data_IF_070674395009
#
_entry.id   IF_070674395009
#
_cell.length_a   1.000
_cell.length_b   1.000
_cell.length_c   1.000
_cell.angle_alpha   90.00
_cell.angle_beta   90.00
_cell.angle_gamma   90.00
#
_symmetry.space_group_name_H-M   'P 1'
#
loop_
_entity.id
_entity.type
_entity.pdbx_description
1 polymer ?
#
# COMPACT_ATOMS: atom_id res chain seq x y z
N UNK A 1 -53.44 16.46 25.02
CA UNK A 1 -52.00 16.35 23.25
C UNK A 1 -51.76 15.71 23.43
N UNK A 2 -51.31 14.13 23.62
CA UNK A 2 -50.24 13.04 23.37
C UNK A 2 -49.24 13.14 22.57
N UNK A 3 -47.68 14.26 22.31
CA UNK A 3 -46.83 14.40 21.45
C UNK A 3 -46.23 12.83 21.49
N UNK A 4 -46.69 11.97 20.42
CA UNK A 4 -45.62 10.67 20.05
C UNK A 4 -44.45 11.22 19.52
N UNK A 5 -43.73 10.67 20.59
CA UNK A 5 -41.97 10.95 20.52
C UNK A 5 -41.76 10.29 19.34
N UNK A 6 -40.89 11.16 18.95
CA UNK A 6 -40.11 10.64 17.12
C UNK A 6 -39.86 9.37 17.23
N UNK A 7 -40.18 8.57 16.09
CA UNK A 7 -39.29 7.16 16.61
C UNK A 7 -37.89 7.37 16.11
N UNK A 8 -37.34 6.53 16.64
CA UNK A 8 -35.54 6.41 17.04
C UNK A 8 -35.07 5.64 15.68
N UNK A 9 -34.62 6.89 14.58
CA UNK A 9 -34.01 5.64 13.36
C UNK A 9 -33.14 5.26 14.42
N UNK A 10 -32.55 3.53 14.22
CA UNK A 10 -31.91 2.78 14.27
C UNK A 10 -30.81 3.17 13.10
N UNK A 11 -29.45 3.43 13.52
CA UNK A 11 -28.71 3.54 12.66
C UNK A 11 -27.91 2.46 12.87
N UNK A 12 -27.74 2.06 11.52
CA UNK A 12 -27.20 0.12 10.79
C UNK A 12 -25.53 0.74 11.55
N UNK A 13 -25.13 -0.49 11.29
CA UNK A 13 -23.90 -0.32 11.56
C UNK A 13 -22.68 0.01 10.20
N UNK A 14 -23.62 -0.46 8.97
CA UNK A 14 -23.22 -0.20 7.95
C UNK A 14 -23.22 1.35 7.65
N UNK A 15 -24.17 2.10 7.55
CA UNK A 15 -24.11 3.68 7.80
C UNK A 15 -23.32 4.20 8.43
N UNK A 16 -22.67 4.08 9.78
CA UNK A 16 -22.01 4.28 10.75
C UNK A 16 -20.37 4.18 10.56
N UNK A 17 -20.46 2.75 9.74
CA UNK A 17 -18.71 2.55 9.18
C UNK A 17 -18.91 3.56 7.54
N UNK A 18 -19.63 3.62 6.69
CA UNK A 18 -19.88 4.26 5.45
C UNK A 18 -19.38 5.81 6.00
N UNK A 19 -20.41 6.69 7.09
CA UNK A 19 -20.03 7.90 7.43
C UNK A 19 -18.43 8.19 7.93
N UNK A 20 -18.14 7.07 8.75
CA UNK A 20 -16.41 7.54 9.78
C UNK A 20 -15.49 7.08 7.79
N UNK A 21 -15.63 6.14 7.23
CA UNK A 21 -14.88 6.40 5.68
C UNK A 21 -15.26 7.63 5.22
N UNK A 22 -16.21 8.14 5.16
CA UNK A 22 -16.20 9.84 4.20
C UNK A 22 -15.43 10.61 5.16
N UNK A 23 -15.53 10.46 6.73
CA UNK A 23 -14.89 11.31 7.91
C UNK A 23 -12.79 11.19 7.53
N UNK A 24 -12.94 9.86 7.38
CA UNK A 24 -11.17 9.49 6.75
C UNK A 24 -10.80 9.50 6.01
N UNK A 25 -11.74 9.42 4.81
CA UNK A 25 -11.39 10.47 3.60
C UNK A 25 -10.73 11.31 3.57
N UNK A 26 -11.88 12.32 4.17
CA UNK A 26 -11.88 13.69 4.12
C UNK A 26 -10.53 14.14 5.17
N UNK A 27 -10.78 13.75 5.72
CA UNK A 27 -9.10 13.87 6.80
C UNK A 27 -7.72 13.45 5.61
N UNK A 28 -7.92 12.38 5.38
CA UNK A 28 -6.71 12.07 4.20
C UNK A 28 -6.32 13.20 3.76
N UNK A 29 -7.25 13.52 2.97
CA UNK A 29 -7.36 14.41 1.93
C UNK A 29 -6.84 15.98 1.96
N UNK A 30 -7.24 16.24 3.77
CA UNK A 30 -6.93 17.36 3.88
C UNK A 30 -5.12 17.95 4.29
N UNK A 31 -4.82 16.85 4.91
CA UNK A 31 -3.16 16.54 5.35
C UNK A 31 -2.70 16.82 4.11
N UNK A 32 -1.51 18.03 3.94
CA UNK A 32 -0.45 18.83 3.42
C UNK A 32 0.61 17.38 3.43
N UNK A 33 0.95 16.61 4.22
CA UNK A 33 1.99 15.30 4.02
C UNK A 33 1.56 14.79 3.04
N UNK A 34 0.15 14.09 2.87
CA UNK A 34 -0.46 13.04 1.74
C UNK A 34 -0.05 13.30 0.69
N UNK A 35 0.05 14.83 0.14
CA UNK A 35 0.12 15.34 -1.29
C UNK A 35 2.02 14.92 -1.48
N UNK A 36 2.37 15.66 0.11
CA UNK A 36 4.45 14.91 -0.55
C UNK A 36 4.18 13.69 -0.54
N UNK A 37 3.65 12.72 -0.09
CA UNK A 37 3.75 11.37 -0.50
C UNK A 37 3.45 11.10 -2.23
N UNK A 38 2.35 11.86 -2.06
CA UNK A 38 2.00 11.15 -3.43
C UNK A 38 2.61 11.89 -4.88
N UNK A 39 3.08 13.21 -4.68
CA UNK A 39 4.37 13.97 -4.85
C UNK A 39 5.46 12.64 -5.14
N UNK A 40 6.43 12.43 -4.31
CA UNK A 40 7.16 11.81 -4.02
C UNK A 40 7.15 9.76 -4.89
N UNK A 41 5.67 9.49 -4.69
CA UNK A 41 5.71 8.20 -5.52
C UNK A 41 5.35 8.47 -6.44
N UNK A 42 4.49 9.58 -7.40
CA UNK A 42 4.69 10.07 -8.73
C UNK A 42 5.59 10.27 -9.53
N UNK A 43 6.55 11.33 -8.67
CA UNK A 43 7.87 11.40 -9.00
C UNK A 43 8.97 10.25 -9.21
N UNK A 44 8.98 9.14 -8.23
CA UNK A 44 9.39 7.79 -8.57
C UNK A 44 8.89 6.92 -9.80
N UNK A 45 7.10 6.51 -9.79
CA UNK A 45 7.10 6.07 -10.77
C UNK A 45 7.58 6.57 -12.50
N UNK A 46 6.66 7.71 -12.50
CA UNK A 46 6.74 8.88 -13.59
C UNK A 46 8.22 8.58 -13.89
N UNK A 47 8.95 9.80 -12.71
CA UNK A 47 10.41 9.51 -13.08
C UNK A 47 11.06 8.40 -13.96
N UNK A 48 11.38 7.68 -13.48
CA UNK A 48 11.91 6.30 -13.26
C UNK A 48 11.54 5.71 -15.05
N UNK A 49 10.11 5.64 -14.63
CA UNK A 49 9.34 4.83 -15.94
C UNK A 49 10.05 5.82 -17.27
N UNK A 50 9.84 7.36 -17.12
CA UNK A 50 10.31 8.53 -18.68
C UNK A 50 12.10 7.73 -18.67
N UNK A 51 12.80 8.03 -17.47
CA UNK A 51 14.03 7.07 -18.03
C UNK A 51 13.62 5.77 -18.71
N UNK A 52 13.59 4.98 -18.25
CA UNK A 52 13.10 3.99 -18.82
C UNK A 52 12.43 2.98 -20.58
N UNK A 53 12.11 4.60 -20.54
CA UNK A 53 11.45 4.72 -22.06
C UNK A 53 12.20 5.24 -22.81
N UNK A 54 13.46 6.25 -22.34
CA UNK A 54 14.19 7.05 -22.88
C UNK A 54 15.33 6.25 -23.62
N UNK A 55 15.80 5.46 -22.42
CA UNK A 55 17.00 4.08 -22.73
C UNK A 55 16.35 3.36 -23.61
N UNK A 56 15.09 2.70 -23.87
CA UNK A 56 14.61 1.62 -24.66
C UNK A 56 13.96 2.48 -26.06
N UNK A 57 13.93 4.04 -26.23
CA UNK A 57 13.89 4.66 -27.74
C UNK A 57 15.00 4.84 -28.05
N UNK A 58 16.90 4.91 -26.98
CA UNK A 58 17.80 4.96 -28.11
C UNK A 58 18.69 3.59 -28.14
N UNK A 59 18.46 2.63 -27.47
CA UNK A 59 19.12 1.37 -27.12
C UNK A 59 19.30 0.69 -29.41
N UNK A 60 19.99 0.61 -29.81
CA UNK A 60 19.89 -0.26 -31.19
C UNK A 60 19.67 -1.42 -31.45
N UNK A 61 19.33 -2.24 -30.07
CA UNK A 61 19.19 -3.44 -29.43
C UNK A 61 17.88 -4.02 -29.39
N UNK A 62 16.95 -2.84 -28.68
CA UNK A 62 15.51 -2.71 -27.39
C UNK A 62 14.68 -4.17 -28.62
N UNK A 63 14.08 -5.26 -28.02
CA UNK A 63 13.06 -5.60 -28.76
C UNK A 63 11.72 -4.81 -29.16
N UNK A 64 11.81 -4.91 -30.03
CA UNK A 64 10.45 -4.26 -30.64
C UNK A 64 9.35 -5.03 -30.38
N UNK A 65 8.52 -3.93 -29.80
CA UNK A 65 7.27 -4.24 -29.15
C UNK A 65 7.77 -4.57 -27.87
N UNK A 66 8.42 -4.32 -27.08
CA UNK A 66 8.28 -4.43 -25.30
C UNK A 66 7.48 -3.80 -24.67
N UNK A 67 6.90 -4.65 -23.61
CA UNK A 67 5.53 -3.96 -22.89
C UNK A 67 6.04 -2.55 -22.64
N UNK A 68 5.40 -1.65 -22.53
CA UNK A 68 5.03 -0.66 -22.03
C UNK A 68 4.91 -0.58 -20.32
N UNK A 69 4.22 -2.06 -20.25
CA UNK A 69 3.68 -1.75 -18.95
C UNK A 69 4.65 -2.82 -18.33
N UNK A 70 5.68 -3.37 -18.75
CA UNK A 70 6.65 -4.21 -17.88
C UNK A 70 7.66 -2.80 -17.08
N UNK A 71 7.82 -1.82 -18.44
CA UNK A 71 8.76 -0.34 -17.80
C UNK A 71 7.76 0.16 -16.50
N UNK A 72 5.99 0.04 -16.47
CA UNK A 72 5.86 0.64 -15.43
C UNK A 72 5.51 -0.28 -13.74
N UNK A 73 5.84 -1.26 -14.09
CA UNK A 73 6.09 -2.38 -12.73
C UNK A 73 7.69 -2.09 -11.98
N UNK A 74 8.66 -1.94 -12.54
CA UNK A 74 9.61 -1.68 -12.28
C UNK A 74 10.20 -0.34 -11.04
N UNK A 75 9.28 0.92 -11.72
CA UNK A 75 9.27 1.88 -10.65
C UNK A 75 8.07 1.53 -9.19
N UNK A 76 7.37 0.93 -9.66
CA UNK A 76 6.60 0.53 -8.20
C UNK A 76 7.24 0.00 -6.63
N UNK A 77 8.51 -0.57 -6.95
CA UNK A 77 9.06 -0.60 -6.21
C UNK A 77 9.81 -0.13 -5.23
N UNK A 78 10.41 1.02 -5.72
CA UNK A 78 11.21 2.61 -4.43
C UNK A 78 9.88 3.24 -4.63
N UNK A 79 8.59 3.29 -5.46
CA UNK A 79 7.94 4.26 -4.95
C UNK A 79 6.71 3.85 -3.73
N UNK A 80 6.52 2.54 -3.70
CA UNK A 80 5.86 1.62 -2.62
C UNK A 80 5.85 2.43 -1.20
N UNK A 81 7.11 2.60 -1.19
CA UNK A 81 7.54 3.46 -0.12
C UNK A 81 6.77 4.47 0.22
N UNK A 82 6.36 5.53 -0.84
CA UNK A 82 5.78 6.47 -0.31
C UNK A 82 4.26 6.17 0.23
N UNK A 83 3.45 5.29 -0.81
CA UNK A 83 2.30 5.03 -0.28
C UNK A 83 2.46 3.88 0.73
N UNK A 84 3.27 3.62 1.58
CA UNK A 84 3.53 2.95 2.77
C UNK A 84 3.47 4.03 3.78
N UNK A 85 4.19 4.78 3.20
CA UNK A 85 4.80 5.92 4.14
C UNK A 85 2.94 6.63 4.17
N UNK A 86 2.64 7.05 3.81
CA UNK A 86 0.69 7.56 3.50
C UNK A 86 -0.28 6.57 4.45
N UNK A 87 0.10 5.41 4.08
CA UNK A 87 -0.85 4.79 5.05
C UNK A 87 -0.24 4.68 6.06
N UNK A 88 0.67 4.75 6.51
CA UNK A 88 0.55 4.13 8.11
C UNK A 88 1.21 6.14 8.75
N UNK A 89 1.67 6.59 8.27
CA UNK A 89 1.12 8.07 8.87
C UNK A 89 -0.46 8.31 8.68
N UNK A 90 -1.35 8.15 8.27
CA UNK A 90 -2.53 8.17 8.24
C UNK A 90 -3.45 7.74 9.78
N UNK A 91 -2.30 6.75 10.16
CA UNK A 91 -2.99 6.18 11.86
C UNK A 91 -1.36 6.86 12.63
N UNK A 92 -0.52 6.89 12.45
CA UNK A 92 0.33 7.19 13.98
C UNK A 92 0.55 8.81 13.80
N UNK A 93 0.26 9.42 13.07
CA UNK A 93 -0.41 10.82 13.01
C UNK A 93 -0.84 11.37 14.28
N UNK A 94 -1.90 10.69 14.73
CA UNK A 94 -2.50 10.59 15.73
C UNK A 94 -2.57 9.96 17.34
N UNK A 95 -1.18 9.11 17.12
CA UNK A 95 -0.67 8.96 18.44
C UNK A 95 0.36 9.82 18.28
N UNK A 96 1.10 10.62 17.48
CA UNK A 96 2.00 11.69 18.03
C UNK A 96 1.48 13.22 18.26
N UNK A 97 0.05 13.23 17.99
CA UNK A 97 -0.62 14.70 18.34
C UNK A 97 -1.26 14.54 19.31
N UNK A 98 -1.26 13.03 20.09
CA UNK A 98 -2.84 12.16 21.18
C UNK A 98 -4.05 12.80 20.35
N UNK A 99 -4.04 12.99 19.24
CA UNK A 99 -5.57 12.86 18.65
C UNK A 99 -6.33 11.88 18.43
N UNK A 100 -5.67 10.41 18.87
CA UNK A 100 -6.39 9.28 19.07
C UNK A 100 -7.81 9.39 20.09
N UNK A 101 -7.16 9.98 21.13
CA UNK A 101 -8.37 9.84 22.01
C UNK A 101 -9.56 10.58 21.77
N UNK A 102 -9.82 11.69 21.15
CA UNK A 102 -10.95 12.44 20.68
C UNK A 102 -11.09 11.66 19.34
N UNK A 103 -11.12 11.25 18.82
CA UNK A 103 -11.36 10.47 17.35
C UNK A 103 -11.72 8.36 18.17
N UNK A 104 -11.46 8.36 18.79
CA UNK A 104 -12.16 7.43 19.47
C UNK A 104 -13.48 7.83 20.59
N UNK A 105 -13.19 8.65 21.04
CA UNK A 105 -14.82 9.47 21.88
C UNK A 105 -15.87 9.68 21.00
N UNK A 106 -15.08 10.27 19.53
CA UNK A 106 -16.69 10.50 18.61
C UNK A 106 -16.88 9.14 17.84
N UNK A 107 -16.33 8.07 18.05
CA UNK A 107 -16.85 6.94 17.10
C UNK A 107 -16.43 5.62 18.42
N UNK A 108 -17.25 5.27 19.25
CA UNK A 108 -17.08 4.29 20.28
C UNK A 108 -16.95 3.32 19.86
N UNK A 109 -17.22 3.04 18.34
CA UNK A 109 -17.19 1.54 18.12
C UNK A 109 -15.48 1.38 17.22
N UNK A 110 -14.80 0.81 18.03
CA UNK A 110 -13.58 0.73 18.04
C UNK A 110 -12.84 0.42 16.46
N UNK A 111 -13.53 -1.12 16.49
CA UNK A 111 -13.23 -2.03 15.32
C UNK A 111 -14.21 -1.13 13.90
N UNK A 112 -14.82 -0.12 13.86
CA UNK A 112 -15.32 0.64 13.24
C UNK A 112 -13.94 1.40 12.29
N UNK A 113 -13.61 2.43 13.53
CA UNK A 113 -12.66 3.29 13.06
C UNK A 113 -11.33 2.42 12.64
N UNK A 114 -11.23 1.47 13.24
CA UNK A 114 -9.90 0.20 12.75
C UNK A 114 -10.00 0.63 11.14
N UNK A 115 -11.03 -0.46 10.74
CA UNK A 115 -11.53 -0.66 9.52
C UNK A 115 -11.87 0.36 8.82
N UNK A 116 -12.23 1.70 9.20
CA UNK A 116 -12.81 2.91 7.83
C UNK A 116 -10.53 3.23 7.95
N UNK A 117 -10.57 3.65 8.59
CA UNK A 117 -8.90 4.01 8.29
C UNK A 117 -8.62 3.00 7.79
N UNK A 118 -8.20 1.47 7.69
CA UNK A 118 -7.75 0.96 7.16
C UNK A 118 -8.20 1.05 5.55
N UNK A 119 -9.27 0.94 5.50
CA UNK A 119 -9.94 0.77 4.18
C UNK A 119 -10.16 1.99 3.17
N UNK A 120 -9.83 3.18 4.26
CA UNK A 120 -9.78 4.28 3.31
C UNK A 120 -8.26 4.44 3.11
N UNK A 121 -7.10 4.20 3.55
CA UNK A 121 -5.99 4.39 3.09
C UNK A 121 -5.29 3.14 2.43
N UNK A 122 -5.93 2.14 2.72
CA UNK A 122 -5.05 1.22 1.85
C UNK A 122 -6.06 1.08 0.47
N UNK A 123 -6.79 1.71 0.50
CA UNK A 123 -7.68 1.76 -0.71
C UNK A 123 -7.43 2.96 -1.67
N UNK A 124 -6.98 4.20 -0.86
CA UNK A 124 -5.95 5.33 -1.87
C UNK A 124 -4.84 4.86 -2.31
N UNK A 125 -3.79 4.28 -1.29
CA UNK A 125 -2.81 3.96 -1.86
C UNK A 125 -2.90 3.01 -2.64
N UNK A 126 -3.89 1.72 -3.17
CA UNK A 126 -3.84 1.15 -4.45
C UNK A 126 -4.92 1.61 -5.40
N UNK A 127 -5.46 2.52 -5.28
CA UNK A 127 -6.17 2.91 -6.74
C UNK A 127 -5.26 4.12 -7.08
N UNK A 128 -4.81 4.59 -6.39
CA UNK A 128 -3.57 5.78 -6.90
C UNK A 128 -2.07 5.46 -7.52
N UNK A 129 -1.94 4.04 -6.75
CA UNK A 129 -0.94 4.21 -7.05
C UNK A 129 -0.97 3.01 -8.80
N UNK A 130 -2.46 2.12 -9.06
CA UNK A 130 -2.85 1.71 -10.21
C UNK A 130 -2.75 2.63 -11.26
N UNK A 131 -3.34 4.05 -10.85
CA UNK A 131 -3.57 5.50 -11.60
C UNK A 131 -2.15 5.83 -12.12
N UNK A 132 -1.07 5.62 -10.92
CA UNK A 132 0.15 6.13 -11.49
C UNK A 132 1.01 5.14 -12.48
N UNK A 133 0.88 3.96 -12.18
CA UNK A 133 1.16 2.64 -12.97
C UNK A 133 1.35 2.74 -14.40
N UNK A 134 -0.83 3.40 -14.73
CA UNK A 134 -1.40 3.45 -15.97
C UNK A 134 -0.32 4.92 -16.43
N UNK A 135 -0.77 5.70 -15.71
CA UNK A 135 0.34 6.96 -16.46
C UNK A 135 1.79 6.76 -16.52
N UNK A 136 2.54 5.99 -15.26
CA UNK A 136 4.30 5.54 -15.96
C UNK A 136 4.23 4.92 -17.17
N UNK A 137 3.24 3.62 -17.59
CA UNK A 137 3.46 2.73 -18.64
C UNK A 137 2.87 3.75 -20.08
N UNK A 138 1.91 4.66 -20.13
CA UNK A 138 1.78 5.98 -21.50
C UNK A 138 2.60 6.86 -21.24
N UNK A 139 3.38 7.22 -20.44
CA UNK A 139 4.91 8.06 -20.62
C UNK A 139 5.77 7.68 -21.36
N UNK A 140 6.30 6.04 -20.77
CA UNK A 140 6.91 5.27 -21.07
C UNK A 140 6.99 4.90 -22.93
N UNK A 141 5.41 4.79 -23.05
CA UNK A 141 4.92 4.55 -23.96
C UNK A 141 5.20 5.79 -25.01
N UNK A 142 4.41 6.62 -24.89
CA UNK A 142 4.96 8.03 -25.39
C UNK A 142 6.49 8.50 -25.74
N UNK A 143 7.21 8.31 -24.76
CA UNK A 143 9.00 8.41 -24.89
C UNK A 143 9.69 7.65 -25.95
N UNK A 144 9.10 6.14 -25.92
CA UNK A 144 9.66 5.23 -26.48
C UNK A 144 9.45 5.05 -27.94
N UNK A 145 8.31 5.80 -28.70
CA UNK A 145 7.78 5.81 -29.69
C UNK A 145 8.65 5.49 -31.19
N UNK A 146 8.56 4.60 -31.67
CA UNK A 146 7.75 3.63 -31.91
C UNK A 146 8.04 2.12 -31.35
N UNK A 147 9.24 1.91 -30.61
CA UNK A 147 10.09 0.59 -29.66
C UNK A 147 8.94 0.19 -28.67
N UNK A 148 7.96 0.91 -28.09
CA UNK A 148 7.59 -0.05 -27.03
C UNK A 148 5.68 0.08 -27.61
N UNK A 149 5.14 -1.19 -27.16
CA UNK A 149 3.54 -1.49 -27.56
C UNK A 149 2.98 -1.24 -25.45
N UNK A 150 1.92 -0.67 -26.23
CA UNK A 150 0.70 -0.31 -25.02
C UNK A 150 -0.70 -1.53 -25.20
N UNK A 151 -0.30 -2.28 -25.48
CA UNK A 151 -1.84 -3.40 -25.73
C UNK A 151 -2.60 -3.07 -24.22
N UNK A 152 -3.79 -2.99 -24.64
CA UNK A 152 -4.76 -3.01 -23.42
C UNK A 152 -4.89 -4.72 -22.79
N UNK A 153 -4.92 -5.88 -22.83
CA UNK A 153 -4.66 -6.81 -22.31
C UNK A 153 -3.54 -7.02 -21.66
N UNK A 154 -2.07 -6.56 -22.05
CA UNK A 154 -1.40 -6.79 -21.24
C UNK A 154 -1.51 -5.46 -19.69
N UNK A 155 -2.70 -4.91 -19.69
CA UNK A 155 -2.69 -3.72 -18.75
C UNK A 155 -3.80 -4.40 -17.74
N UNK A 156 -4.42 -4.95 -18.33
CA UNK A 156 -5.25 -6.07 -17.54
C UNK A 156 -4.54 -7.08 -16.45
N UNK A 157 -3.13 -7.20 -16.93
CA UNK A 157 -2.72 -8.27 -16.00
C UNK A 157 -2.10 -7.57 -14.89
N UNK A 158 -1.42 -6.29 -15.43
CA UNK A 158 -0.29 -5.76 -14.45
C UNK A 158 -0.90 -4.83 -13.49
N UNK A 159 -2.08 -3.93 -13.90
CA UNK A 159 -2.52 -2.75 -13.01
C UNK A 159 -3.03 -3.72 -11.66
N UNK A 160 -4.32 -4.78 -11.77
CA UNK A 160 -4.59 -5.26 -10.57
C UNK A 160 -3.47 -5.82 -9.16
N UNK A 161 -2.15 -6.27 -10.22
CA UNK A 161 -0.95 -6.74 -9.48
C UNK A 161 -0.53 -5.47 -8.73
N UNK A 162 -0.55 -4.55 -9.55
CA UNK A 162 0.06 -3.20 -9.00
C UNK A 162 -0.87 -2.50 -7.89
N UNK A 163 -1.92 -2.89 -7.65
CA UNK A 163 -2.99 -2.32 -6.76
C UNK A 163 -2.75 -3.38 -5.92
N UNK A 164 -3.19 -4.78 -6.15
CA UNK A 164 -2.78 -5.56 -4.62
C UNK A 164 -1.69 -5.64 -4.05
N UNK A 165 -0.50 -5.56 -4.82
CA UNK A 165 0.97 -5.23 -4.06
C UNK A 165 0.77 -4.42 -2.80
N UNK A 166 0.67 -3.21 -4.12
CA UNK A 166 0.26 -1.52 -2.91
C UNK A 166 -0.99 -1.77 -1.77
N UNK A 167 -1.87 -2.51 -1.84
CA UNK A 167 -3.07 -2.74 -1.29
C UNK A 167 -2.10 -3.33 0.13
N UNK A 168 -1.73 -4.47 0.16
CA UNK A 168 -1.21 -5.76 0.71
C UNK A 168 -0.08 -4.91 1.54
N UNK A 169 0.72 -4.19 0.71
CA UNK A 169 1.70 -3.17 1.60
C UNK A 169 1.65 -2.34 2.46
N UNK A 170 0.36 -1.46 1.82
CA UNK A 170 -0.20 -0.36 3.22
C UNK A 170 -1.31 -0.95 3.97
N UNK A 171 -1.48 -2.14 3.79
CA UNK A 171 -2.49 -3.12 4.66
C UNK A 171 -1.41 -3.44 6.17
N UNK A 172 -0.35 -3.81 5.54
CA UNK A 172 0.93 -4.37 6.52
C UNK A 172 1.22 -3.11 7.07
N UNK A 173 1.47 -1.55 6.46
CA UNK A 173 2.36 -0.51 7.23
C UNK A 173 0.97 0.16 7.88
N UNK A 174 -0.16 -0.09 7.97
CA UNK A 174 -1.32 0.48 8.67
C UNK A 174 -1.16 -0.70 10.20
N UNK A 175 -1.36 -1.56 9.38
CA UNK A 175 -1.24 -2.87 10.87
C UNK A 175 -0.07 -2.69 11.95
N UNK A 176 1.03 -2.30 11.23
CA UNK A 176 2.32 -2.26 11.95
C UNK A 176 2.06 -0.36 12.59
N UNK A 177 1.17 0.35 11.82
CA UNK A 177 1.21 1.55 12.63
C UNK A 177 0.41 1.73 13.59
N UNK A 178 -0.78 0.94 13.67
CA UNK A 178 -2.14 0.55 15.20
C UNK A 178 -1.20 -0.19 16.09
N UNK A 179 -0.03 -1.12 15.56
CA UNK A 179 1.11 -2.33 16.38
C UNK A 179 1.70 -1.34 17.33
N UNK A 180 2.73 -0.51 17.07
CA UNK A 180 3.45 0.13 17.52
C UNK A 180 3.48 1.11 17.57
N UNK A 181 2.12 2.33 17.42
CA UNK A 181 1.85 3.26 17.72
C UNK A 181 2.76 4.83 17.66
N UNK A 182 3.98 4.38 16.65
CA UNK A 182 5.25 4.92 16.72
C UNK A 182 5.55 4.90 15.25
N UNK A 183 5.42 6.78 14.04
CA UNK A 183 5.57 6.71 13.02
C UNK A 183 7.46 6.30 12.80
N UNK A 184 8.21 6.38 13.21
CA UNK A 184 9.72 6.12 13.32
C UNK A 184 9.91 4.69 13.49
N UNK A 185 9.45 4.24 14.57
CA UNK A 185 9.16 2.51 14.66
C UNK A 185 8.67 1.75 13.43
N UNK A 186 7.46 2.50 13.17
CA UNK A 186 6.83 1.59 11.82
C UNK A 186 7.28 1.50 10.39
N UNK A 187 8.09 3.09 10.31
CA UNK A 187 8.65 3.06 8.86
C UNK A 187 9.87 1.86 9.42
N UNK A 188 10.55 2.03 9.89
CA UNK A 188 11.90 1.10 10.33
C UNK A 188 11.62 -0.42 10.03
N UNK A 189 10.05 -0.91 10.94
CA UNK A 189 9.78 -2.07 10.32
C UNK A 189 9.17 -2.45 8.92
N UNK A 190 8.80 -1.57 8.43
CA UNK A 190 8.28 -1.62 7.40
C UNK A 190 9.83 -1.82 6.12
N UNK A 191 10.49 -0.95 6.46
CA UNK A 191 11.60 -1.02 5.82
C UNK A 191 12.25 -2.21 5.40
N UNK A 192 12.68 -2.65 6.75
CA UNK A 192 13.23 -4.07 7.43
C UNK A 192 12.59 -4.89 6.42
N UNK A 193 11.38 -5.50 6.57
CA UNK A 193 10.18 -6.89 5.99
C UNK A 193 10.58 -6.06 4.82
N UNK A 194 9.69 -4.87 4.12
CA UNK A 194 9.90 -5.25 2.62
C UNK A 194 11.24 -5.09 1.83
N UNK A 195 12.15 -4.39 2.77
CA UNK A 195 13.46 -4.36 1.29
C UNK A 195 14.80 -4.77 1.85
N UNK A 196 15.28 -4.39 3.23
CA UNK A 196 16.62 -5.26 4.03
C UNK A 196 16.35 -6.50 3.98
N UNK A 197 15.65 -7.14 4.79
CA UNK A 197 15.67 -8.62 5.06
C UNK A 197 16.14 -9.73 3.89
N UNK A 198 14.91 -9.07 2.74
CA UNK A 198 14.49 -9.70 1.80
C UNK A 198 16.17 -9.82 1.04
N UNK A 199 16.94 -8.58 0.64
CA UNK A 199 17.64 -8.62 0.51
C UNK A 199 18.80 -9.01 0.92
N UNK A 200 19.03 -8.96 1.99
CA UNK A 200 20.87 -8.67 2.85
C UNK A 200 20.52 -11.18 3.13
N UNK A 201 19.05 -11.22 3.66
CA UNK A 201 19.36 -12.58 4.19
C UNK A 201 19.72 -13.47 3.25
N UNK A 202 19.88 -13.47 2.45
CA UNK A 202 19.84 -14.33 1.04
C UNK A 202 21.73 -14.55 0.54
N UNK A 203 22.26 -13.26 1.44
CA UNK A 203 23.77 -12.61 1.01
C UNK A 203 24.52 -13.31 2.37
N UNK A 204 23.52 -14.28 2.77
CA UNK A 204 24.84 -15.23 4.18
C UNK A 204 25.28 -16.48 3.29
N UNK A 205 24.50 -16.69 2.63
CA UNK A 205 24.93 -17.96 1.61
C UNK A 205 23.90 -19.49 2.17
N UNK A 206 23.59 -19.16 3.26
CA UNK A 206 22.77 -20.07 3.93
C UNK A 206 21.44 -20.79 3.21
N UNK A 207 20.49 -21.86 3.34
CA UNK A 207 19.37 -22.41 2.65
C UNK A 207 18.48 -21.67 3.48
N UNK A 208 18.38 -21.52 5.05
CA UNK A 208 17.89 -21.44 5.97
C UNK A 208 17.32 -19.58 5.51
N UNK A 209 18.74 -18.57 5.38
CA UNK A 209 18.23 -17.63 5.05
C UNK A 209 17.51 -17.23 3.92
N UNK A 210 17.79 -17.93 2.52
CA UNK A 210 17.06 -18.07 1.52
C UNK A 210 15.87 -18.55 1.45
N UNK A 211 15.70 -19.54 2.53
CA UNK A 211 14.00 -19.82 2.95
C UNK A 211 13.27 -18.66 3.75
N UNK A 212 13.81 -17.92 4.62
CA UNK A 212 13.60 -17.03 5.53
C UNK A 212 12.93 -15.80 4.43
N UNK A 213 13.93 -15.22 3.85
CA UNK A 213 14.25 -14.30 2.43
C UNK A 213 12.25 -14.14 1.81
N UNK A 214 12.20 -15.77 1.28
CA UNK A 214 11.32 -15.96 0.62
C UNK A 214 9.81 -15.93 1.10
N UNK A 215 9.79 -16.10 2.40
CA UNK A 215 9.03 -15.53 3.54
C UNK A 215 8.41 -14.01 4.19
N UNK A 216 9.24 -13.00 2.95
CA UNK A 216 9.06 -12.07 3.65
C UNK A 216 8.27 -11.40 2.78
N UNK A 217 7.55 -10.43 2.83
CA UNK A 217 6.81 -9.58 2.05
C UNK A 217 6.95 -8.57 1.18
N UNK A 218 8.31 -7.87 0.84
CA UNK A 218 8.76 -7.86 0.30
C UNK A 218 8.98 -8.42 -0.77
N UNK A 219 9.75 -10.06 -0.57
CA UNK A 219 10.34 -10.92 -1.61
C UNK A 219 9.10 -11.11 -2.40
N UNK A 220 7.69 -11.32 -1.67
CA UNK A 220 6.00 -11.37 -2.69
C UNK A 220 6.21 -10.46 -3.20
N UNK A 221 6.41 -9.30 -3.26
CA UNK A 221 5.74 -7.71 -3.38
C UNK A 221 6.88 -7.88 -5.10
N UNK A 222 8.50 -8.15 -4.50
CA UNK A 222 9.07 -8.13 -6.16
C UNK A 222 8.63 -9.29 -6.77
N UNK A 223 8.27 -10.61 -6.39
CA UNK A 223 8.11 -11.87 -7.36
C UNK A 223 6.87 -11.51 -8.22
N UNK A 224 5.82 -10.37 -7.78
CA UNK A 224 4.52 -10.23 -8.20
C UNK A 224 4.85 -9.04 -9.33
N UNK A 225 5.82 -7.96 -9.12
CA UNK A 225 5.98 -6.99 -10.00
C UNK A 225 6.61 -7.23 -10.89
N UNK A 226 7.86 -8.13 -10.33
CA UNK A 226 9.18 -8.36 -11.65
C UNK A 226 9.32 -9.99 -12.19
N UNK A 227 8.79 -10.51 -11.75
CA UNK A 227 8.55 -12.19 -12.15
C UNK A 227 9.86 -12.87 -11.77
N UNK A 228 10.83 -12.12 -11.11
CA UNK A 228 12.17 -12.61 -10.96
C UNK A 228 12.30 -13.13 -9.56
N UNK A 229 11.89 -14.12 -8.87
CA UNK A 229 12.55 -14.82 -7.32
C UNK A 229 12.55 -16.18 -7.25
N UNK A 230 13.75 -16.96 -7.58
CA UNK A 230 14.11 -18.41 -7.82
C UNK A 230 13.05 -18.96 -6.60
N UNK A 231 12.68 -20.03 -6.62
CA UNK A 231 11.58 -20.65 -5.56
C UNK A 231 10.24 -20.14 -5.32
N UNK A 232 9.74 -19.13 -6.07
CA UNK A 232 8.26 -18.75 -5.41
C UNK A 232 7.69 -18.19 -6.57
N UNK A 233 6.90 -18.93 -6.40
CA UNK A 233 5.29 -18.88 -7.05
C UNK A 233 4.38 -17.77 -7.26
N UNK A 234 3.24 -17.29 -8.48
CA UNK A 234 2.52 -16.34 -7.66
C UNK A 234 1.27 -16.53 -6.77
N UNK A 235 1.09 -18.11 -6.75
CA UNK A 235 0.45 -18.50 -5.14
C UNK A 235 1.10 -17.92 -3.92
N UNK A 236 2.15 -18.66 -3.91
CA UNK A 236 3.09 -18.25 -2.52
C UNK A 236 3.38 -16.97 -2.08
N UNK A 237 3.40 -16.18 -3.18
CA UNK A 237 4.20 -14.73 -2.99
C UNK A 237 2.61 -13.99 -2.44
N UNK A 238 1.35 -14.15 -2.91
CA UNK A 238 0.11 -13.43 -2.65
C UNK A 238 -0.13 -14.09 -1.42
N UNK A 239 -0.11 -15.17 -0.91
CA UNK A 239 -0.08 -16.09 0.55
C UNK A 239 0.73 -15.55 1.44
N UNK A 240 1.92 -14.93 1.29
CA UNK A 240 2.86 -14.42 2.16
C UNK A 240 2.50 -13.14 2.36
N UNK A 241 2.27 -12.29 1.21
CA UNK A 241 1.47 -10.66 1.32
C UNK A 241 0.19 -10.81 2.14
N UNK A 242 -0.93 -11.93 2.15
CA UNK A 242 -1.90 -12.01 3.00
C UNK A 242 -1.79 -12.11 4.06
N UNK A 243 -0.93 -13.26 4.24
CA UNK A 243 -0.55 -13.41 5.80
C UNK A 243 0.12 -12.63 6.81
N UNK A 244 0.90 -11.43 6.08
CA UNK A 244 1.86 -10.46 6.72
C UNK A 244 0.91 -9.18 6.76
N UNK A 245 0.24 -9.20 5.47
CA UNK A 245 -0.96 -7.59 6.02
C UNK A 245 -2.15 -7.99 6.71
N UNK A 246 -2.79 -9.38 7.16
CA UNK A 246 -3.59 -9.94 7.57
C UNK A 246 -3.43 -10.12 9.21
N UNK A 247 -2.24 -10.66 9.41
CA UNK A 247 -1.30 -10.88 10.97
C UNK A 247 -1.00 -9.77 11.66
N UNK A 248 -0.31 -8.21 10.44
CA UNK A 248 -0.11 -7.02 11.20
C UNK A 248 -1.53 -6.05 11.47
N UNK A 249 -2.57 -6.04 10.38
CA UNK A 249 -4.28 -5.81 11.10
C UNK A 249 -4.44 -6.52 12.42
N UNK A 250 -4.40 -7.81 12.31
CA UNK A 250 -5.11 -8.50 13.28
C UNK A 250 -4.54 -7.98 14.90
N UNK A 251 -2.93 -8.03 14.83
CA UNK A 251 -2.43 -7.55 16.43
C UNK A 251 -2.57 -6.33 16.24
N UNK A 252 -2.76 -4.90 15.08
CA UNK A 252 -2.63 -3.92 15.45
C UNK A 252 -4.66 -3.12 15.83
N UNK A 253 -5.20 -4.24 15.62
CA UNK A 253 -6.77 -4.39 16.01
C UNK A 253 -6.82 -4.97 17.79
N UNK A 254 -5.97 -6.02 17.99
CA UNK A 254 -6.48 -6.53 18.92
C UNK A 254 -5.20 -5.47 19.99
N UNK A 255 -4.47 -4.92 19.90
CA UNK A 255 -3.83 -3.60 20.42
C UNK A 255 -5.05 -2.96 20.64
N UNK A 256 -5.52 -1.81 19.64
CA UNK A 256 -6.40 -1.02 19.53
C UNK A 256 -7.65 -1.29 20.38
N UNK A 257 -7.67 -2.79 20.56
CA UNK A 257 -9.47 -3.14 21.41
C UNK A 257 -8.83 -3.29 23.17
N UNK A 258 -7.85 -3.75 23.11
CA UNK A 258 -7.28 -4.37 24.46
C UNK A 258 -6.66 -3.34 25.40
N UNK A 259 -5.46 -2.49 24.77
CA UNK A 259 -4.68 -1.24 25.81
C UNK A 259 -5.84 0.10 26.81
N UNK A 260 -7.53 0.07 25.70
CA UNK A 260 -7.87 1.29 26.17
C UNK A 260 -9.02 0.78 26.83
N UNK A 261 -9.29 -0.95 27.46
CA UNK A 261 -10.41 -0.57 28.86
C UNK A 261 -9.62 -0.58 29.93
N UNK A 262 -8.11 0.25 30.18
CA UNK A 262 -7.89 0.17 31.30
C UNK A 262 -7.23 2.03 31.18
N UNK A 263 -7.98 2.52 30.68
CA UNK A 263 -7.61 4.76 31.06
C UNK A 263 -8.71 4.96 30.32
#
# INVERSE_FOLDING_TARGET
MTATAPAVREVTAARVFARTCAAEWTRLWTVKATWWFLAAGAAAMVGIATIAGVEAGSGTDAPQGASAWAMAAVPVLPAQFAFLALALTAVTSDYATGGIVPSCQWTPRRAVLFLARTTVAVGSAAVLGALLALLSAGTAFVVARPVLDLSPDRGLAVLPTVAFVLAAGSALAVGLGFLLRNTAGTLVAVFLLMLVLPLVLPNFGYEWTSALARLLPGSGGAFLLLGEVPGMTRASSVTTLLCWAGGALLLGLLRLTRDDANR
#
